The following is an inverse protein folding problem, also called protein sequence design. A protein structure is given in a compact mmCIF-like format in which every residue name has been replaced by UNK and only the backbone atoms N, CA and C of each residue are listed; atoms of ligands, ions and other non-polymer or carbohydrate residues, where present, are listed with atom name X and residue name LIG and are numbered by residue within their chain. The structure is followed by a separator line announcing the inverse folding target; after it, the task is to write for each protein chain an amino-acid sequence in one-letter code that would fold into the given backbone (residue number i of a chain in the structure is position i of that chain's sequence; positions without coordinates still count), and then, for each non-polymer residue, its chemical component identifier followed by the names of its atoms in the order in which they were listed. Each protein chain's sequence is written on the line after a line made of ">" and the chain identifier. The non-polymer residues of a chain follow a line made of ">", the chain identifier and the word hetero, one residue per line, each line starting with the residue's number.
data_IF_263533836260
#
_entry.id   IF_263533836260
#
_cell.length_a   1.000
_cell.length_b   1.000
_cell.length_c   1.000
_cell.angle_alpha   90.00
_cell.angle_beta   90.00
_cell.angle_gamma   90.00
#
_symmetry.space_group_name_H-M   'P 1'
#
loop_
_entity.id
_entity.type
_entity.pdbx_description
1 polymer ?
#
# COMPACT_ATOMS: atom_id res chain seq x y z
N UNK A 1 133.54 -15.41 67.02
CA UNK A 1 133.89 -16.72 65.88
C UNK A 1 132.59 -17.12 65.43
N UNK A 2 132.40 -16.62 64.36
CA UNK A 2 131.33 -17.16 63.33
C UNK A 2 131.55 -18.85 62.94
N UNK A 3 130.56 -19.54 63.29
CA UNK A 3 130.37 -21.10 63.01
C UNK A 3 129.95 -21.35 61.78
N UNK A 4 131.55 -21.78 60.50
CA UNK A 4 131.04 -22.00 59.28
C UNK A 4 129.57 -22.68 59.39
N UNK A 5 128.40 -22.60 59.00
CA UNK A 5 127.60 -23.18 58.64
C UNK A 5 127.66 -24.37 57.34
N UNK A 6 127.17 -25.24 58.07
CA UNK A 6 127.49 -27.09 57.39
C UNK A 6 127.23 -26.74 56.01
N UNK A 7 127.76 -27.66 55.28
CA UNK A 7 127.04 -27.55 53.51
C UNK A 7 125.85 -28.11 53.76
N UNK A 8 124.92 -29.27 54.17
CA UNK A 8 123.55 -29.32 54.96
C UNK A 8 122.82 -28.34 54.95
N UNK A 9 123.32 -27.14 56.19
CA UNK A 9 122.47 -26.12 56.35
C UNK A 9 122.31 -25.59 55.12
N UNK A 10 123.11 -24.78 54.00
CA UNK A 10 123.41 -24.20 53.08
C UNK A 10 122.29 -24.83 51.59
N UNK A 11 122.38 -25.95 51.81
CA UNK A 11 121.50 -26.65 50.42
C UNK A 11 119.95 -26.79 51.41
N UNK A 12 119.63 -26.97 52.49
CA UNK A 12 118.45 -26.77 53.49
C UNK A 12 117.56 -25.18 53.16
N UNK A 13 118.51 -24.27 53.20
CA UNK A 13 118.21 -22.90 52.89
C UNK A 13 118.03 -22.53 51.37
N UNK A 14 118.57 -23.20 50.58
CA UNK A 14 118.81 -23.14 49.27
C UNK A 14 116.64 -23.70 48.91
N UNK A 15 116.50 -24.73 49.02
CA UNK A 15 115.23 -25.77 49.30
C UNK A 15 114.31 -24.68 49.64
N UNK A 16 114.05 -23.84 50.80
CA UNK A 16 113.52 -22.99 51.35
C UNK A 16 113.27 -21.55 50.38
N UNK A 17 114.12 -21.27 50.11
CA UNK A 17 114.30 -19.97 49.03
C UNK A 17 113.37 -20.53 47.88
N UNK A 18 113.79 -21.36 47.21
CA UNK A 18 113.49 -22.34 46.13
C UNK A 18 111.69 -22.50 46.36
N UNK A 19 111.20 -22.94 47.60
CA UNK A 19 110.03 -23.30 47.55
C UNK A 19 108.82 -21.96 48.21
N UNK A 20 110.04 -21.01 48.71
CA UNK A 20 109.18 -19.85 49.05
C UNK A 20 108.98 -18.52 47.17
N UNK A 21 110.07 -19.21 46.30
CA UNK A 21 110.35 -18.01 45.25
C UNK A 21 108.34 -18.99 44.35
N UNK A 22 108.62 -20.81 44.18
CA UNK A 22 107.85 -21.08 43.88
C UNK A 22 106.73 -20.60 44.46
N UNK A 23 105.95 -21.04 45.61
CA UNK A 23 104.86 -20.66 46.23
C UNK A 23 104.67 -18.96 45.59
N UNK A 24 105.24 -18.10 45.50
CA UNK A 24 105.12 -16.68 45.69
C UNK A 24 104.77 -16.52 43.77
N UNK A 25 105.54 -17.19 42.98
CA UNK A 25 105.53 -17.26 41.60
C UNK A 25 103.94 -18.17 41.37
N UNK A 26 103.42 -18.84 41.80
CA UNK A 26 102.14 -19.75 41.78
C UNK A 26 100.95 -18.69 42.33
N UNK A 27 101.62 -18.17 43.55
CA UNK A 27 100.32 -17.10 44.00
C UNK A 27 99.65 -15.93 43.17
N UNK A 28 101.38 -15.38 42.35
CA UNK A 28 101.01 -14.44 41.30
C UNK A 28 100.28 -14.97 40.12
N UNK A 29 100.43 -16.08 39.94
CA UNK A 29 100.26 -16.59 38.75
C UNK A 29 98.02 -16.97 39.09
N UNK A 30 98.01 -17.23 40.36
CA UNK A 30 96.38 -17.47 40.48
C UNK A 30 95.97 -16.09 40.98
N UNK A 31 96.31 -15.18 41.04
CA UNK A 31 96.17 -13.86 41.02
C UNK A 31 95.82 -13.04 39.50
N UNK A 32 96.90 -13.36 38.98
CA UNK A 32 96.71 -12.66 37.26
C UNK A 32 95.09 -13.96 36.69
N UNK A 33 95.54 -15.17 37.04
CA UNK A 33 94.05 -15.70 36.51
C UNK A 33 92.62 -15.67 37.28
N UNK A 34 93.15 -15.29 38.41
CA UNK A 34 91.71 -14.25 39.13
C UNK A 34 91.15 -13.18 38.54
N UNK A 35 92.36 -12.08 38.02
CA UNK A 35 92.13 -10.90 37.51
C UNK A 35 91.38 -11.27 36.02
N UNK A 36 91.55 -12.39 35.47
CA UNK A 36 91.59 -12.74 34.15
C UNK A 36 90.02 -12.92 34.15
N UNK A 37 89.84 -14.40 35.12
CA UNK A 37 88.26 -14.37 35.13
C UNK A 37 87.26 -13.79 35.70
N UNK A 38 87.79 -12.16 36.47
CA UNK A 38 87.04 -11.34 36.76
C UNK A 38 86.25 -10.71 35.44
N UNK A 39 87.78 -9.63 35.10
CA UNK A 39 87.61 -9.01 33.59
C UNK A 39 86.69 -10.07 32.55
N UNK A 40 87.14 -11.15 32.33
CA UNK A 40 86.06 -12.05 31.57
C UNK A 40 84.63 -11.94 31.86
N UNK A 41 84.34 -12.20 33.19
CA UNK A 41 83.15 -12.40 33.63
C UNK A 41 82.20 -10.51 33.67
N UNK A 42 83.10 -9.46 33.74
CA UNK A 42 82.80 -8.23 33.51
C UNK A 42 81.97 -8.21 32.15
N UNK A 43 83.06 -8.58 31.14
CA UNK A 43 82.68 -8.47 29.50
C UNK A 43 81.59 -9.30 29.05
N UNK A 44 81.48 -10.35 29.66
CA UNK A 44 80.28 -11.25 29.35
C UNK A 44 78.70 -9.73 30.00
N UNK A 45 78.97 -10.04 31.48
CA UNK A 45 77.79 -9.33 31.93
C UNK A 45 77.57 -7.82 31.21
N UNK A 46 78.18 -6.99 30.74
CA UNK A 46 78.23 -5.68 29.75
C UNK A 46 77.78 -6.06 28.48
N UNK A 47 78.04 -7.08 27.81
CA UNK A 47 77.93 -7.60 26.38
C UNK A 47 76.37 -8.33 26.42
N UNK A 48 75.75 -8.92 27.62
CA UNK A 48 74.17 -9.59 27.81
C UNK A 48 73.37 -8.20 28.04
N UNK A 49 74.28 -6.56 28.99
CA UNK A 49 73.41 -5.77 29.17
C UNK A 49 73.25 -5.18 28.14
N UNK A 50 74.33 -4.73 26.91
CA UNK A 50 73.93 -4.35 25.95
C UNK A 50 73.37 -4.98 24.83
N UNK A 51 72.98 -6.73 24.64
CA UNK A 51 72.06 -7.28 23.84
C UNK A 51 71.00 -6.74 24.63
N UNK A 52 70.63 -7.12 25.75
CA UNK A 52 69.33 -6.59 26.25
C UNK A 52 68.53 -5.45 25.74
N UNK A 53 69.24 -4.17 25.79
CA UNK A 53 68.93 -2.91 25.45
C UNK A 53 68.89 -2.84 23.71
N UNK A 54 69.72 -3.26 23.16
CA UNK A 54 69.31 -3.57 22.03
C UNK A 54 68.01 -3.98 21.27
N UNK A 55 67.76 -5.22 22.03
CA UNK A 55 66.35 -5.96 21.63
C UNK A 55 65.68 -5.10 22.26
N UNK A 56 65.07 -4.53 23.24
CA UNK A 56 64.51 -3.68 23.77
C UNK A 56 64.04 -2.58 23.05
N UNK A 57 65.38 -2.05 22.41
CA UNK A 57 65.08 -1.13 21.18
C UNK A 57 64.38 -1.51 20.34
N UNK A 58 65.17 -2.67 19.37
CA UNK A 58 64.25 -3.41 18.31
C UNK A 58 62.92 -3.55 18.61
N UNK A 59 62.92 -3.90 19.76
CA UNK A 59 61.25 -4.43 19.86
C UNK A 59 60.36 -3.02 20.03
N UNK A 60 60.72 -2.09 20.61
CA UNK A 60 59.85 -0.36 20.46
C UNK A 60 59.91 0.07 19.33
N UNK A 61 60.88 -0.02 18.16
CA UNK A 61 61.07 0.38 16.80
C UNK A 61 60.09 -0.39 15.61
N UNK A 62 59.99 -1.80 16.37
CA UNK A 62 58.73 -2.65 15.54
C UNK A 62 56.94 -2.03 16.12
N UNK A 63 57.41 -2.04 17.58
CA UNK A 63 56.24 -1.77 17.85
C UNK A 63 55.59 -0.37 17.43
N UNK A 64 56.47 0.81 17.41
CA UNK A 64 56.13 2.13 16.88
C UNK A 64 56.00 1.71 15.33
N UNK A 65 56.80 0.57 14.30
CA UNK A 65 56.15 0.73 13.02
C UNK A 65 54.57 0.19 13.01
N UNK A 66 54.52 -0.78 13.23
CA UNK A 66 53.27 -1.81 13.60
C UNK A 66 51.84 -0.77 13.74
N UNK A 67 52.22 0.15 15.20
CA UNK A 67 51.15 1.11 15.57
C UNK A 67 50.97 2.43 14.06
N UNK A 68 52.10 2.37 13.83
CA UNK A 68 51.58 3.24 12.22
C UNK A 68 51.11 2.51 11.20
N UNK A 69 51.59 1.28 10.74
CA UNK A 69 50.79 0.63 10.18
C UNK A 69 49.39 0.29 9.96
N UNK A 70 48.97 0.44 11.34
CA UNK A 70 47.90 -0.08 11.86
C UNK A 70 46.99 0.95 11.54
N UNK A 71 47.48 2.66 12.55
CA UNK A 71 46.98 3.88 12.28
C UNK A 71 46.54 4.51 10.14
N UNK A 72 47.32 3.76 9.55
CA UNK A 72 47.22 3.78 8.40
C UNK A 72 46.17 3.08 7.59
N UNK A 73 46.14 1.91 7.99
CA UNK A 73 44.85 1.31 7.47
C UNK A 73 43.68 1.81 7.93
N UNK A 74 43.76 2.13 9.71
CA UNK A 74 42.24 2.87 10.10
C UNK A 74 41.97 4.03 9.17
N UNK A 75 43.00 4.95 9.14
CA UNK A 75 42.24 6.13 8.36
C UNK A 75 42.28 5.61 6.97
N UNK A 76 42.58 4.94 6.04
CA UNK A 76 41.93 4.87 5.23
C UNK A 76 40.92 3.72 5.28
N UNK A 77 40.72 3.12 5.62
CA UNK A 77 39.10 2.31 5.95
C UNK A 77 38.39 3.02 6.64
N UNK A 78 38.23 4.52 7.41
CA UNK A 78 37.45 5.50 7.50
C UNK A 78 37.40 6.25 6.51
N UNK A 79 38.06 7.09 5.66
CA UNK A 79 37.82 7.79 4.55
C UNK A 79 37.41 6.73 3.30
N UNK A 80 37.19 5.41 3.10
CA UNK A 80 36.37 4.93 2.38
C UNK A 80 35.22 4.45 2.67
N UNK A 81 34.40 4.78 4.21
CA UNK A 81 33.36 4.79 4.85
C UNK A 81 32.68 5.97 4.82
N UNK A 82 33.57 7.06 4.87
CA UNK A 82 33.60 7.98 4.50
C UNK A 82 32.78 8.48 3.61
N UNK A 83 33.60 8.18 2.34
CA UNK A 83 33.08 8.37 1.17
C UNK A 83 32.05 7.26 0.28
N UNK A 84 31.69 6.28 1.00
CA UNK A 84 30.59 5.16 1.06
C UNK A 84 28.91 6.35 1.29
N UNK A 85 29.40 6.81 2.57
CA UNK A 85 28.42 7.51 3.11
C UNK A 85 27.82 8.63 2.57
N UNK A 86 28.67 9.49 2.16
CA UNK A 86 28.41 10.77 1.10
C UNK A 86 27.65 10.56 0.03
N UNK A 87 28.29 9.12 -0.81
CA UNK A 87 27.70 8.54 -2.40
C UNK A 87 26.41 8.17 -1.72
N UNK A 88 26.05 7.28 -0.90
CA UNK A 88 24.85 7.34 -0.23
C UNK A 88 23.94 8.53 -0.16
N UNK A 89 24.31 9.21 0.59
CA UNK A 89 23.61 10.30 1.01
C UNK A 89 23.45 11.67 -0.58
N UNK A 90 24.15 11.70 -1.45
CA UNK A 90 23.81 11.77 -2.71
C UNK A 90 22.94 11.14 -3.50
N UNK A 91 22.75 9.82 -3.18
CA UNK A 91 21.91 9.22 -3.67
C UNK A 91 20.05 9.51 -3.46
N UNK A 92 20.34 9.47 -1.89
CA UNK A 92 19.13 9.82 -0.87
C UNK A 92 18.28 11.15 -1.82
N UNK A 93 19.31 12.38 -1.18
CA UNK A 93 19.43 13.58 -1.89
C UNK A 93 18.80 13.91 -3.15
N UNK A 94 19.36 13.16 -4.38
CA UNK A 94 18.50 12.96 -5.51
C UNK A 94 17.28 12.00 -6.35
N UNK A 95 17.01 11.15 -5.02
CA UNK A 95 15.61 10.94 -5.18
C UNK A 95 14.64 12.01 -4.33
N UNK A 96 14.91 12.47 -3.03
CA UNK A 96 14.63 13.83 -2.69
C UNK A 96 14.05 14.67 -3.45
N UNK A 97 15.01 15.19 -3.86
CA UNK A 97 14.96 16.30 -5.24
C UNK A 97 13.88 15.49 -5.88
N UNK A 98 14.13 14.49 -6.90
CA UNK A 98 13.32 13.93 -8.17
C UNK A 98 11.67 13.84 -7.68
N UNK A 99 11.59 13.09 -6.07
CA UNK A 99 10.49 13.05 -5.54
C UNK A 99 9.47 13.82 -5.40
N UNK A 100 9.90 15.01 -4.50
CA UNK A 100 9.58 15.85 -3.28
C UNK A 100 8.69 16.39 -4.17
N UNK A 101 9.01 17.29 -5.19
CA UNK A 101 8.16 18.18 -5.93
C UNK A 101 7.03 17.77 -6.62
N UNK A 102 7.18 16.42 -7.20
CA UNK A 102 5.85 15.28 -7.39
C UNK A 102 4.88 15.00 -6.17
N UNK A 103 5.30 15.01 -5.08
CA UNK A 103 4.68 14.87 -3.90
C UNK A 103 3.92 16.19 -3.22
N UNK A 104 4.32 16.81 -3.49
CA UNK A 104 3.99 18.30 -3.06
C UNK A 104 3.42 18.79 -4.08
N UNK A 105 3.07 18.87 -5.65
CA UNK A 105 2.21 18.80 -6.50
C UNK A 105 0.76 18.17 -6.32
N UNK A 106 0.95 16.56 -6.09
CA UNK A 106 0.42 15.92 -5.87
C UNK A 106 -0.70 16.44 -4.62
N UNK A 107 0.10 16.72 -3.56
CA UNK A 107 -0.73 17.43 -2.70
C UNK A 107 -1.59 18.14 -3.00
N UNK A 108 -0.93 19.56 -3.42
CA UNK A 108 -1.15 20.53 -3.61
C UNK A 108 -2.83 20.44 -4.85
N UNK A 109 -2.60 19.75 -5.38
CA UNK A 109 -3.48 19.12 -6.68
C UNK A 109 -4.88 18.26 -5.56
N UNK A 110 -4.82 17.53 -4.88
CA UNK A 110 -5.56 17.10 -4.11
C UNK A 110 -6.32 18.14 -3.04
N UNK A 111 -5.41 18.38 -2.45
CA UNK A 111 -6.49 19.69 -1.88
C UNK A 111 -6.86 20.89 -2.67
N UNK A 112 -6.83 21.25 -3.82
CA UNK A 112 -7.81 21.95 -4.71
C UNK A 112 -8.78 21.22 -4.99
N UNK A 113 -8.95 19.78 -5.32
CA UNK A 113 -9.96 19.28 -5.58
C UNK A 113 -10.97 18.67 -4.80
N UNK A 114 -10.15 18.49 -3.03
CA UNK A 114 -11.65 18.36 -1.85
C UNK A 114 -12.01 19.43 -1.56
N UNK A 115 -11.33 21.22 -2.05
CA UNK A 115 -11.98 22.32 -2.02
C UNK A 115 -13.09 22.58 -3.31
N UNK A 116 -12.78 22.22 -4.09
CA UNK A 116 -13.58 22.00 -5.71
C UNK A 116 -15.31 20.97 -4.74
N UNK A 117 -14.98 19.59 -4.26
CA UNK A 117 -16.11 19.07 -4.43
C UNK A 117 -16.41 19.17 -3.11
N UNK A 118 -16.42 20.06 -2.39
CA UNK A 118 -16.53 20.51 -0.24
C UNK A 118 -17.76 21.87 -1.09
N UNK A 119 -17.08 22.90 -2.33
CA UNK A 119 -18.52 23.84 -2.54
C UNK A 119 -18.96 22.92 -3.71
N UNK A 120 -18.96 21.82 -4.22
CA UNK A 120 -20.80 21.22 -5.15
C UNK A 120 -21.29 20.94 -3.71
N UNK A 121 -20.60 20.06 -2.83
CA UNK A 121 -21.26 19.55 -1.90
C UNK A 121 -22.14 20.74 -0.87
N UNK A 122 -21.11 22.07 -1.07
CA UNK A 122 -22.39 22.97 -0.15
C UNK A 122 -23.60 23.59 -1.13
N UNK A 123 -23.22 23.91 -2.56
CA UNK A 123 -24.15 24.14 -3.57
C UNK A 123 -25.51 22.89 -3.85
N UNK A 124 -24.99 21.70 -3.88
CA UNK A 124 -26.22 20.79 -3.44
C UNK A 124 -27.16 21.03 -2.09
N UNK A 125 -25.92 20.77 -1.23
CA UNK A 125 -27.38 20.98 0.22
C UNK A 125 -28.24 22.20 0.04
N UNK A 126 -27.68 23.53 -0.27
CA UNK A 126 -28.15 24.87 -0.75
C UNK A 126 -29.65 24.83 -1.72
N UNK A 127 -29.08 23.80 -2.83
CA UNK A 127 -29.88 23.50 -3.98
C UNK A 127 -31.27 22.70 -3.38
N UNK A 128 -31.08 21.93 -2.56
CA UNK A 128 -31.85 20.45 -1.89
C UNK A 128 -32.40 21.32 -1.29
N UNK A 129 -32.13 22.40 -0.26
CA UNK A 129 -32.94 23.08 0.87
C UNK A 129 -34.03 24.02 -0.32
N UNK A 130 -33.41 24.45 -0.90
CA UNK A 130 -34.78 25.55 -1.94
C UNK A 130 -35.74 24.62 -2.51
N UNK A 131 -34.86 23.17 -2.87
CA UNK A 131 -36.36 22.46 -3.49
C UNK A 131 -37.07 21.25 -2.46
N UNK A 132 -36.50 21.56 -1.56
CA UNK A 132 -37.36 20.89 -0.05
C UNK A 132 -38.69 22.11 0.25
N UNK A 133 -39.77 22.19 -0.39
CA UNK A 133 -40.83 22.42 -0.60
C UNK A 133 -41.27 22.63 0.84
N UNK A 134 -41.67 23.56 1.65
CA UNK A 134 -41.54 23.17 2.53
C UNK A 134 -43.27 23.05 3.04
N UNK A 135 -43.58 21.65 2.64
CA UNK A 135 -44.89 20.92 2.78
C UNK A 135 -44.68 20.80 4.54
N UNK A 136 -45.90 21.15 4.66
CA UNK A 136 -45.98 21.61 6.22
C UNK A 136 -46.16 20.20 6.45
N UNK A 137 -46.14 20.32 8.36
CA UNK A 137 -45.93 18.76 8.97
C UNK A 137 -47.31 17.86 8.86
N UNK A 138 -48.37 18.87 8.35
CA UNK A 138 -50.22 18.26 8.25
C UNK A 138 -50.28 18.10 6.97
N UNK A 139 -49.41 18.01 6.00
CA UNK A 139 -49.53 18.02 4.48
C UNK A 139 -48.54 16.11 4.20
N UNK A 140 -47.65 16.42 5.32
CA UNK A 140 -47.08 14.80 5.13
C UNK A 140 -47.74 13.72 5.95
N UNK A 141 -48.63 14.28 7.02
CA UNK A 141 -49.40 13.13 7.91
C UNK A 141 -50.90 12.54 6.71
N UNK A 142 -50.97 13.49 5.72
CA UNK A 142 -52.40 13.31 5.24
C UNK A 142 -51.88 12.01 4.15
N UNK A 143 -52.80 10.61 4.72
CA UNK A 143 -53.11 9.42 3.40
C UNK A 143 -52.72 9.84 2.27
N UNK A 144 -52.06 9.31 0.78
CA UNK A 144 -51.68 9.78 0.02
C UNK A 144 -53.11 8.88 -0.52
N UNK A 145 -53.75 9.71 -1.61
CA UNK A 145 -54.67 9.27 -3.00
C UNK A 145 -55.15 7.71 -2.72
N UNK A 146 -53.79 7.22 -3.16
CA UNK A 146 -53.12 6.00 -3.43
C UNK A 146 -52.99 4.79 -2.26
N UNK A 147 -52.83 5.36 -1.11
CA UNK A 147 -53.15 5.01 -0.04
C UNK A 147 -54.62 4.11 0.50
N UNK A 148 -55.42 5.42 0.04
CA UNK A 148 -56.94 5.75 0.30
C UNK A 148 -57.17 4.18 -0.88
N UNK A 149 -56.80 4.38 -2.03
CA UNK A 149 -57.49 3.76 -2.69
C UNK A 149 -57.13 2.18 -2.27
N UNK A 150 -56.37 1.91 -2.23
CA UNK A 150 -55.89 0.54 -1.74
C UNK A 150 -56.49 -0.28 -0.48
N UNK A 151 -56.60 0.67 0.52
CA UNK A 151 -57.29 -0.25 1.42
C UNK A 151 -59.03 -0.10 1.39
N UNK A 152 -59.69 0.93 0.20
CA UNK A 152 -60.62 0.82 0.04
C UNK A 152 -61.59 -0.37 -1.03
N UNK A 153 -62.56 -1.08 -0.44
CA UNK A 153 -63.59 -1.93 -1.33
C UNK A 153 -63.74 -1.32 -2.42
N UNK A 154 -63.28 -2.50 -3.20
CA UNK A 154 -63.54 -2.06 -4.96
C UNK A 154 -64.38 -1.42 -5.66
N UNK A 155 -65.26 -1.94 -4.87
CA UNK A 155 -67.26 -1.51 -5.08
C UNK A 155 -67.13 0.01 -4.93
N UNK A 156 -66.43 1.17 -4.39
CA UNK A 156 -66.54 1.92 -3.33
C UNK A 156 -65.29 2.97 -4.36
N UNK A 157 -64.31 2.66 -4.85
CA UNK A 157 -63.22 3.29 -5.55
C UNK A 157 -63.87 4.36 -6.60
N UNK A 158 -65.23 4.16 -7.53
CA UNK A 158 -65.29 4.89 -7.91
C UNK A 158 -66.21 6.12 -7.57
N UNK A 159 -66.79 5.99 -6.54
CA UNK A 159 -67.55 6.52 -5.51
C UNK A 159 -66.57 7.57 -5.07
N UNK A 160 -64.99 7.10 -4.77
CA UNK A 160 -64.11 7.82 -3.94
C UNK A 160 -63.44 8.74 -5.18
N UNK A 161 -63.38 8.34 -6.09
CA UNK A 161 -62.79 9.20 -7.48
C UNK A 161 -63.61 10.53 -8.23
N UNK A 162 -64.93 10.43 -7.22
CA UNK A 162 -65.81 11.84 -7.48
C UNK A 162 -65.63 12.66 -6.16
N UNK A 163 -65.68 12.32 -5.06
CA UNK A 163 -65.54 12.95 -3.80
C UNK A 163 -64.29 13.19 -3.24
N UNK A 164 -63.38 12.66 -3.92
CA UNK A 164 -61.87 12.49 -2.76
C UNK A 164 -61.51 13.93 -2.92
N UNK A 165 -62.28 15.10 -4.05
CA UNK A 165 -61.73 16.51 -3.82
C UNK A 165 -62.10 17.16 -2.69
N UNK A 166 -63.56 16.78 -2.32
CA UNK A 166 -63.96 17.50 -1.46
C UNK A 166 -64.04 16.70 0.01
N UNK A 167 -63.07 15.91 0.53
CA UNK A 167 -62.83 14.80 1.67
C UNK A 167 -61.20 15.75 1.88
N UNK A 168 -61.55 16.46 2.99
CA UNK A 168 -60.34 16.85 3.58
C UNK A 168 -59.89 15.84 5.25
N UNK A 169 -58.63 15.45 5.26
CA UNK A 169 -58.32 15.04 6.08
C UNK A 169 -58.20 15.81 7.58
N UNK A 170 -58.95 15.67 8.75
CA UNK A 170 -58.83 16.40 10.16
C UNK A 170 -57.74 15.68 10.57
N UNK A 171 -57.43 16.51 11.62
CA UNK A 171 -56.13 16.57 12.75
C UNK A 171 -56.34 14.69 13.41
N UNK A 172 -57.98 14.70 13.52
CA UNK A 172 -57.89 13.37 14.20
C UNK A 172 -58.86 12.60 13.21
N UNK A 173 -59.37 11.95 12.19
CA UNK A 173 -59.26 11.26 11.51
C UNK A 173 -58.78 11.48 9.89
N UNK A 174 -58.66 10.06 9.62
CA UNK A 174 -58.11 10.01 8.69
C UNK A 174 -58.75 10.07 7.03
N UNK A 175 -58.51 10.41 5.96
CA UNK A 175 -58.99 10.77 4.42
C UNK A 175 -59.82 9.50 4.44
N UNK A 176 -59.86 8.07 4.65
CA UNK A 176 -60.39 7.01 4.89
C UNK A 176 -61.47 6.93 5.20
N UNK A 177 -61.28 7.12 6.94
CA UNK A 177 -62.54 7.29 7.48
C UNK A 177 -63.54 8.42 7.01
N UNK A 178 -62.68 9.49 7.08
CA UNK A 178 -63.94 10.82 6.66
C UNK A 178 -64.66 10.21 5.37
N UNK A 179 -64.32 9.44 4.16
CA UNK A 179 -64.73 9.00 3.13
C UNK A 179 -65.92 8.03 3.53
N UNK A 180 -65.73 7.46 4.84
CA UNK A 180 -66.95 6.20 5.06
C UNK A 180 -67.73 7.11 5.68
N UNK A 181 -67.65 7.55 6.64
CA UNK A 181 -68.18 8.51 7.36
C UNK A 181 -69.81 9.28 6.39
N UNK A 182 -68.88 10.24 5.40
CA UNK A 182 -69.28 10.62 4.12
C UNK A 182 -70.44 9.34 3.41
N UNK A 183 -70.16 8.30 3.52
CA UNK A 183 -70.97 7.31 2.32
C UNK A 183 -72.50 7.01 3.33
N UNK A 184 -71.85 7.06 4.58
CA UNK A 184 -72.57 6.65 5.47
C UNK A 184 -73.84 7.35 5.61
N UNK A 185 -73.10 9.27 5.71
CA UNK A 185 -74.40 9.87 5.86
C UNK A 185 -74.94 10.20 4.54
N UNK A 186 -74.74 9.84 2.96
CA UNK A 186 -75.22 10.05 1.93
C UNK A 186 -75.37 8.53 0.96
N UNK A 187 -76.17 7.73 1.75
CA UNK A 187 -76.22 6.17 0.95
C UNK A 187 -77.05 6.36 -0.44
N UNK A 188 -77.63 7.71 -0.72
CA UNK A 188 -77.55 7.53 -2.41
C UNK A 188 -76.66 7.78 -3.04
N UNK A 189 -75.27 8.49 -2.76
CA UNK A 189 -74.20 8.15 -3.49
C UNK A 189 -73.78 7.02 -4.36
N UNK A 190 -73.63 5.91 -3.53
CA UNK A 190 -73.22 4.42 -4.07
C UNK A 190 -73.93 4.31 -5.27
N UNK A 191 -75.46 3.77 -5.16
CA UNK A 191 -76.22 3.72 -6.35
C UNK A 191 -76.31 4.52 -7.40
N UNK A 192 -76.53 5.88 -7.55
CA UNK A 192 -76.26 6.88 -8.13
C UNK A 192 -74.82 6.74 -9.21
N UNK A 193 -73.58 6.57 -8.14
CA UNK A 193 -72.52 6.49 -9.39
C UNK A 193 -72.40 5.26 -9.81
N UNK A 194 -72.91 3.74 -9.16
CA UNK A 194 -73.37 2.63 -9.78
C UNK A 194 -74.31 2.84 -10.98
N UNK A 195 -75.12 3.41 -10.95
CA UNK A 195 -75.82 3.46 -12.17
C UNK A 195 -75.17 4.59 -13.66
N UNK A 196 -74.29 5.32 -13.13
CA UNK A 196 -73.50 5.81 -13.67
C UNK A 196 -72.53 5.32 -14.56
N UNK A 197 -71.69 4.75 -13.34
CA UNK A 197 -70.62 3.25 -14.36
C UNK A 197 -71.28 2.58 -15.19
N UNK A 198 -72.43 2.14 -15.03
CA UNK A 198 -73.28 1.50 -15.76
C UNK A 198 -73.87 1.77 -17.36
N UNK A 199 -74.24 2.82 -16.75
CA UNK A 199 -74.74 3.72 -18.14
C UNK A 199 -73.42 3.91 -19.29
N UNK A 200 -72.44 4.27 -18.43
CA UNK A 200 -70.99 5.00 -19.35
C UNK A 200 -70.56 3.08 -20.04
N UNK A 201 -70.71 2.13 -19.04
CA UNK A 201 -70.05 0.77 -19.68
C UNK A 201 -71.15 0.53 -20.84
N UNK A 202 -72.83 0.56 -20.60
CA UNK A 202 -73.50 0.13 -21.87
C UNK A 202 -72.79 1.29 -22.98
N UNK A 203 -73.22 2.35 -22.95
CA UNK A 203 -72.11 3.54 -24.12
C UNK A 203 -70.75 2.84 -24.74
N UNK A 204 -69.88 2.17 -23.65
CA UNK A 204 -69.00 1.28 -24.20
C UNK A 204 -69.17 0.55 -25.00
N UNK A 205 -69.73 -0.48 -24.41
CA UNK A 205 -70.36 -1.42 -25.32
C UNK A 205 -70.96 -1.48 -26.70
N UNK A 206 -71.82 -0.34 -26.76
CA UNK A 206 -72.58 0.32 -27.85
C UNK A 206 -71.62 0.46 -28.80
N UNK A 207 -70.35 0.83 -28.59
CA UNK A 207 -69.70 1.75 -29.32
C UNK A 207 -68.45 0.92 -29.76
N UNK A 208 -67.90 -0.44 -29.04
CA UNK A 208 -67.61 -1.52 -29.44
C UNK A 208 -67.93 -2.49 -30.37
N UNK A 209 -69.28 -2.33 -30.13
CA UNK A 209 -70.17 -3.68 -30.81
C UNK A 209 -70.35 -2.48 -32.41
N UNK A 210 -70.54 -0.90 -32.10
CA UNK A 210 -70.80 -0.17 -33.27
C UNK A 210 -69.27 -0.81 -34.48
N UNK A 211 -68.15 -0.45 -33.42
CA UNK A 211 -66.97 -0.52 -34.26
C UNK A 211 -66.57 -1.86 -34.69
N UNK A 212 -66.93 -3.26 -34.21
CA UNK A 212 -67.11 -4.49 -34.77
C UNK A 212 -68.01 -4.64 -35.77
N UNK A 213 -69.05 -3.90 -35.99
CA UNK A 213 -70.15 -3.81 -37.09
C UNK A 213 -69.56 -3.02 -38.25
N UNK A 214 -68.84 -2.24 -38.26
CA UNK A 214 -68.31 -0.95 -38.70
C UNK A 214 -67.05 -1.74 -39.19
N UNK A 215 -66.32 -2.86 -39.02
CA UNK A 215 -65.05 -3.56 -39.54
C UNK A 215 -65.72 -4.74 -40.15
N UNK A 216 -67.00 -5.18 -39.26
CA UNK A 216 -67.81 -6.42 -40.45
C UNK A 216 -68.02 -6.08 -41.43
N UNK A 217 -68.14 -4.61 -42.17
CA UNK A 217 -68.72 -4.20 -43.44
C UNK A 217 -68.15 -4.51 -44.67
N UNK A 218 -68.93 -5.64 -44.98
CA UNK A 218 -67.64 -5.84 -46.47
C UNK A 218 -67.52 -4.96 -47.57
N UNK A 219 -66.40 -4.61 -47.07
CA UNK A 219 -65.93 -3.73 -48.51
C UNK A 219 -65.86 -3.60 -49.32
N UNK A 220 -66.44 -3.01 -50.61
CA UNK A 220 -66.56 -3.03 -51.85
C UNK A 220 -65.30 -3.34 -52.32
N UNK A 221 -64.48 -4.24 -52.49
CA UNK A 221 -63.71 -4.48 -53.25
C UNK A 221 -64.06 -4.14 -54.62
N UNK A 222 -63.75 -3.41 -55.39
CA UNK A 222 -62.89 -3.09 -56.51
C UNK A 222 -61.84 -4.03 -56.89
N UNK A 223 -62.15 -5.26 -57.32
CA UNK A 223 -61.08 -6.06 -58.17
C UNK A 223 -60.06 -5.55 -59.23
N UNK A 224 -59.12 -5.18 -58.49
CA UNK A 224 -57.63 -4.69 -58.86
C UNK A 224 -56.86 -5.70 -59.12
N UNK A 225 -56.65 -7.14 -59.66
CA UNK A 225 -55.60 -7.74 -59.68
C UNK A 225 -54.34 -7.33 -60.36
N UNK A 226 -53.40 -7.44 -58.94
CA UNK A 226 -52.17 -7.22 -59.51
C UNK A 226 -51.68 -8.16 -58.54
N UNK A 227 -50.52 -8.94 -59.29
CA UNK A 227 -49.63 -10.00 -59.09
C UNK A 227 -48.72 -10.20 -58.36
N UNK A 228 -48.82 -11.32 -57.58
CA UNK A 228 -47.95 -12.14 -56.46
C UNK A 228 -46.12 -12.09 -56.81
N UNK A 229 -45.88 -11.08 -56.97
CA UNK A 229 -44.17 -10.89 -57.33
C UNK A 229 -43.18 -10.48 -56.03
N UNK A 230 -43.97 -9.75 -54.98
CA UNK A 230 -43.15 -9.73 -53.89
C UNK A 230 -42.81 -9.94 -52.75
N UNK A 231 -42.91 -11.41 -52.54
CA UNK A 231 -42.94 -12.15 -51.39
C UNK A 231 -41.47 -12.81 -51.93
N UNK A 232 -41.03 -12.91 -52.80
CA UNK A 232 -39.72 -14.08 -53.02
C UNK A 232 -38.25 -13.23 -52.78
N UNK A 233 -38.33 -11.88 -52.31
CA UNK A 233 -37.01 -11.26 -51.84
C UNK A 233 -36.73 -11.10 -50.60
N UNK A 234 -37.83 -11.31 -49.47
CA UNK A 234 -37.68 -11.34 -48.18
C UNK A 234 -37.11 -12.53 -47.76
N UNK A 235 -37.37 -13.62 -48.66
CA UNK A 235 -36.95 -15.10 -47.86
C UNK A 235 -35.52 -15.36 -48.37
N UNK A 236 -34.91 -14.68 -49.29
CA UNK A 236 -33.55 -15.24 -50.11
C UNK A 236 -32.40 -14.36 -48.86
N UNK A 237 -32.51 -13.02 -48.56
CA UNK A 237 -31.76 -12.30 -48.05
C UNK A 237 -31.46 -12.65 -46.68
N UNK A 238 -32.42 -13.75 -45.30
CA UNK A 238 -32.71 -14.14 -44.33
C UNK A 238 -32.00 -15.23 -44.11
N UNK A 239 -31.82 -16.00 -45.42
CA UNK A 239 -30.92 -17.38 -45.02
C UNK A 239 -29.07 -17.19 -45.37
N UNK A 240 -29.09 -16.35 -46.21
CA UNK A 240 -27.20 -15.95 -46.29
C UNK A 240 -26.78 -15.31 -45.01
N UNK A 241 -27.62 -14.65 -43.99
CA UNK A 241 -26.42 -14.24 -42.59
C UNK A 241 -26.42 -15.13 -42.20
N UNK A 242 -27.48 -16.20 -41.97
CA UNK A 242 -27.10 -17.14 -40.77
C UNK A 242 -26.53 -18.20 -41.19
N UNK A 243 -25.78 -18.17 -42.53
CA UNK A 243 -24.93 -19.39 -43.26
C UNK A 243 -23.08 -18.36 -42.76
N UNK A 244 -22.81 -17.48 -42.94
CA UNK A 244 -21.72 -16.38 -42.48
C UNK A 244 -21.85 -16.63 -40.92
N UNK A 245 -22.62 -16.30 -40.48
CA UNK A 245 -22.80 -16.85 -39.10
C UNK A 245 -21.50 -18.49 -38.48
N UNK A 246 -21.99 -19.09 -38.85
CA UNK A 246 -21.68 -20.76 -38.32
C UNK A 246 -19.98 -20.40 -39.62
N UNK A 247 -20.09 -20.01 -40.39
CA UNK A 247 -18.06 -20.26 -41.37
C UNK A 247 -17.23 -19.82 -40.27
N UNK A 248 -18.09 -18.29 -39.47
CA UNK A 248 -16.83 -17.35 -38.28
C UNK A 248 -16.76 -18.36 -37.10
N UNK A 249 -17.46 -19.04 -37.07
CA UNK A 249 -17.50 -20.14 -35.37
C UNK A 249 -16.77 -21.49 -35.87
N UNK A 250 -16.56 -21.91 -37.26
CA UNK A 250 -15.95 -23.17 -37.40
C UNK A 250 -14.08 -22.66 -37.56
N UNK A 251 -13.83 -21.54 -38.28
CA UNK A 251 -12.45 -21.53 -38.48
C UNK A 251 -11.48 -20.68 -37.72
N UNK A 252 -11.69 -21.44 -36.05
CA UNK A 252 -11.39 -20.06 -35.01
C UNK A 252 -10.18 -21.31 -34.44
N UNK A 253 -9.77 -22.21 -34.74
CA UNK A 253 -8.66 -23.15 -34.00
C UNK A 253 -7.31 -23.67 -34.40
N UNK A 254 -6.92 -23.19 -35.27
CA UNK A 254 -5.40 -23.49 -36.24
C UNK A 254 -3.99 -22.44 -35.82
N UNK A 255 -4.21 -21.48 -35.16
CA UNK A 255 -2.62 -21.05 -34.75
C UNK A 255 -2.49 -21.05 -33.73
N UNK A 256 -2.47 -22.44 -32.52
CA UNK A 256 -1.10 -22.31 -31.74
C UNK A 256 -0.40 -23.62 -31.65
N UNK A 257 0.68 -23.19 -32.28
CA UNK A 257 1.53 -24.37 -32.27
C UNK A 257 3.12 -23.91 -32.78
N UNK A 258 3.42 -23.14 -32.68
CA UNK A 258 5.08 -22.75 -32.78
C UNK A 258 5.30 -21.76 -31.82
N UNK A 259 5.69 -22.45 -30.87
CA UNK A 259 6.95 -22.16 -29.59
C UNK A 259 7.65 -22.90 -28.98
#
# INVERSE_FOLDING_TARGET
>A
MAKRKSAKDREKLVKEVSRTNDKAAVAKKKKALGEAKAGKRAATKEARTACKLDRERTNKKTRAAYKRTIGRARAKRDEQRAAARSRCEAGIHTVEETHNPRIKKSADDLAEERRHQNEIRRIDVANKDRQRSRAKSWERMQESNEEVEQNLPPELRPVWHLVKGTIKAGGRRSRLEAFLERVEEDPDLVPLVQERLERERLKQLEREEAAHFEQRRPRKTKATAKTNEDLGDVVAGAFDEVASFFDELAGGEDNQAAA
#
